data_IF_283265126696
#
_entry.id   IF_283265126696
#
_cell.length_a   1.000
_cell.length_b   1.000
_cell.length_c   1.000
_cell.angle_alpha   90.00
_cell.angle_beta   90.00
_cell.angle_gamma   90.00
#
_symmetry.space_group_name_H-M   'P 1'
#
loop_
_entity.id
_entity.type
_entity.pdbx_description
1 polymer ?
#
# COMPACT_ATOMS: atom_id res chain seq x y z
N UNK A 1 6.77 18.93 12.82
CA UNK A 1 6.13 17.82 13.51
C UNK A 1 5.67 17.87 14.95
N UNK A 2 3.99 18.17 15.38
CA UNK A 2 3.77 18.59 16.47
C UNK A 2 3.66 17.82 17.59
N UNK A 3 4.58 17.79 18.65
CA UNK A 3 5.37 16.76 19.49
C UNK A 3 4.14 16.38 20.34
N UNK A 4 3.17 15.55 19.67
CA UNK A 4 1.80 15.23 20.39
C UNK A 4 1.80 14.06 21.63
N UNK A 5 3.40 13.68 22.31
CA UNK A 5 3.57 12.94 23.31
C UNK A 5 4.13 13.64 24.36
N UNK A 6 4.87 14.67 24.20
CA UNK A 6 5.11 15.90 25.16
C UNK A 6 3.57 16.97 25.39
N UNK A 7 2.72 16.90 24.66
CA UNK A 7 1.69 17.78 25.00
C UNK A 7 0.83 16.79 25.58
N UNK A 8 0.37 15.93 25.24
CA UNK A 8 -0.25 15.23 26.23
C UNK A 8 0.09 14.64 27.69
N UNK A 9 1.35 14.39 27.58
CA UNK A 9 2.19 14.28 29.01
C UNK A 9 1.61 15.60 29.65
N UNK A 10 1.32 16.98 29.23
CA UNK A 10 1.65 18.14 29.97
C UNK A 10 0.11 18.13 30.21
N UNK A 11 -1.04 17.96 29.41
CA UNK A 11 -2.30 18.29 29.56
C UNK A 11 -3.00 17.21 30.93
N UNK A 12 -2.36 15.88 30.70
CA UNK A 12 -2.65 15.08 31.57
C UNK A 12 -1.85 14.86 33.45
N UNK A 13 -0.86 15.81 33.38
CA UNK A 13 0.34 15.73 34.35
C UNK A 13 -0.03 17.40 35.17
N UNK A 14 -0.84 18.14 34.81
CA UNK A 14 -1.24 19.31 34.98
C UNK A 14 -2.54 19.34 36.25
N UNK A 15 -3.12 18.85 36.25
CA UNK A 15 -4.52 18.48 36.99
C UNK A 15 -4.19 17.57 38.36
N UNK A 16 -2.94 16.50 37.88
CA UNK A 16 -2.13 15.75 38.96
C UNK A 16 -1.26 16.88 39.77
N UNK A 17 -0.53 17.42 39.46
CA UNK A 17 0.16 18.15 40.06
C UNK A 17 -0.41 19.43 40.59
N UNK A 18 -1.28 20.11 40.24
CA UNK A 18 -2.37 20.85 41.00
C UNK A 18 -2.73 20.28 42.54
N UNK A 19 -3.71 19.11 42.14
CA UNK A 19 -3.69 18.53 43.11
C UNK A 19 -2.94 18.15 44.35
N UNK A 20 -1.36 17.58 44.01
CA UNK A 20 -0.77 17.33 44.72
C UNK A 20 -0.18 18.93 45.51
N UNK A 21 -0.06 20.06 44.73
CA UNK A 21 0.26 21.67 45.53
C UNK A 21 -0.48 21.95 46.31
N UNK A 22 -1.88 21.65 45.75
CA UNK A 22 -3.20 22.07 47.45
C UNK A 22 -3.32 21.09 48.45
N UNK A 23 -2.38 20.15 48.57
CA UNK A 23 -2.59 19.45 49.43
C UNK A 23 -3.70 18.52 49.37
N UNK A 24 -4.15 17.77 48.56
CA UNK A 24 -5.19 16.76 48.17
C UNK A 24 -6.37 17.46 48.13
N UNK A 25 -7.01 18.45 47.97
CA UNK A 25 -8.46 19.14 48.29
C UNK A 25 -9.74 18.25 47.24
N UNK A 26 -9.43 17.62 46.52
CA UNK A 26 -10.48 16.91 45.88
C UNK A 26 -9.61 15.01 45.71
N UNK A 27 -10.63 14.28 46.01
CA UNK A 27 -10.31 12.87 45.74
C UNK A 27 -9.34 12.47 44.46
N UNK A 28 -8.41 11.80 44.53
CA UNK A 28 -7.45 10.98 43.73
C UNK A 28 -8.68 10.82 42.21
N UNK A 29 -9.91 10.18 41.98
CA UNK A 29 -11.05 9.52 41.27
C UNK A 29 -10.94 10.95 40.83
N UNK A 30 -11.60 12.22 41.32
CA UNK A 30 -12.03 13.21 40.50
C UNK A 30 -11.16 13.61 39.51
N UNK A 31 -9.74 14.05 40.16
CA UNK A 31 -8.35 14.66 39.69
C UNK A 31 -8.18 13.73 38.54
N UNK A 32 -8.30 12.07 38.42
CA UNK A 32 -8.12 11.70 37.45
C UNK A 32 -8.76 11.79 36.40
N UNK A 33 -10.66 11.91 36.70
CA UNK A 33 -11.30 12.16 35.69
C UNK A 33 -11.19 14.02 35.14
N UNK A 34 -10.41 14.40 35.78
CA UNK A 34 -10.65 15.73 35.27
C UNK A 34 -9.38 15.47 34.52
N UNK A 35 -8.09 15.27 34.74
CA UNK A 35 -6.76 15.08 34.12
C UNK A 35 -7.52 14.36 32.42
N UNK A 36 -8.16 13.35 32.72
CA UNK A 36 -8.95 12.88 31.34
C UNK A 36 -9.22 13.84 30.42
N UNK A 37 -10.65 14.40 31.21
CA UNK A 37 -11.27 15.55 30.69
C UNK A 37 -10.60 16.71 29.83
N UNK A 38 -9.45 17.19 30.58
CA UNK A 38 -8.19 18.32 30.20
C UNK A 38 -8.18 17.62 28.96
N UNK A 39 -6.97 16.26 29.02
CA UNK A 39 -6.34 15.65 27.84
C UNK A 39 -7.79 15.21 26.39
N UNK A 40 -8.97 15.18 26.62
CA UNK A 40 -9.37 14.93 25.65
C UNK A 40 -9.88 16.41 25.00
N UNK A 41 -10.08 17.74 25.96
CA UNK A 41 -10.56 18.72 25.35
C UNK A 41 -9.22 19.33 24.41
N UNK A 42 -8.01 19.35 25.11
CA UNK A 42 -6.87 19.79 24.84
C UNK A 42 -6.51 19.18 22.85
N UNK A 43 -6.65 17.50 23.14
CA UNK A 43 -6.71 17.10 21.95
C UNK A 43 -7.39 17.19 20.96
N UNK A 44 -8.48 17.53 21.33
CA UNK A 44 -9.74 18.18 20.13
C UNK A 44 -9.39 19.55 19.50
N UNK A 45 -8.56 20.24 20.46
CA UNK A 45 -8.44 21.51 20.10
C UNK A 45 -7.13 21.49 19.42
N UNK A 46 -6.20 20.56 19.55
CA UNK A 46 -4.95 20.57 18.86
C UNK A 46 -5.17 19.65 17.26
N UNK A 47 -6.52 18.99 17.13
CA UNK A 47 -6.68 18.27 16.21
C UNK A 47 -7.81 19.60 15.06
N UNK A 48 -8.36 20.55 15.62
CA UNK A 48 -9.15 21.25 15.46
C UNK A 48 -8.14 22.50 14.32
N UNK A 49 -7.21 22.45 15.45
CA UNK A 49 -5.60 23.41 14.67
C UNK A 49 -5.09 22.89 13.63
N UNK A 50 -4.86 21.55 13.50
CA UNK A 50 -3.87 20.97 13.04
C UNK A 50 -4.75 20.99 10.96
N UNK A 51 -6.22 20.54 11.75
CA UNK A 51 -7.04 20.46 10.31
C UNK A 51 -7.29 22.11 9.69
N UNK A 52 -7.97 22.90 10.57
CA UNK A 52 -8.56 24.03 10.27
C UNK A 52 -7.94 25.21 10.40
N UNK A 53 -6.95 25.72 11.52
CA UNK A 53 -6.13 26.59 11.73
C UNK A 53 -4.69 26.27 11.19
N UNK A 54 -4.02 25.57 11.26
CA UNK A 54 -2.66 25.46 10.04
C UNK A 54 -2.77 25.63 8.79
N UNK A 55 -3.37 24.55 7.99
CA UNK A 55 -3.62 24.99 6.57
C UNK A 55 -4.37 25.92 6.14
N UNK A 56 -5.48 26.47 6.94
CA UNK A 56 -5.70 27.71 6.37
C UNK A 56 -5.25 28.82 6.32
N UNK A 57 -4.53 29.33 7.99
CA UNK A 57 -4.10 30.78 8.35
C UNK A 57 -2.67 30.51 8.67
N UNK A 58 -1.98 29.43 8.42
CA UNK A 58 -0.39 29.52 8.93
C UNK A 58 0.56 28.71 7.76
N UNK A 59 -0.18 27.93 6.93
CA UNK A 59 0.70 27.55 6.33
C UNK A 59 1.59 28.52 5.22
N UNK A 60 2.43 28.00 4.50
CA UNK A 60 3.56 28.61 3.89
C UNK A 60 3.24 28.66 2.29
N UNK A 61 2.43 27.42 2.18
CA UNK A 61 1.77 26.74 0.83
C UNK A 61 0.77 27.72 0.49
N UNK A 62 0.12 28.44 1.54
CA UNK A 62 -0.82 29.67 0.93
C UNK A 62 -0.66 30.86 -0.10
N UNK A 63 0.48 30.58 -0.56
CA UNK A 63 0.62 31.52 -1.40
C UNK A 63 0.68 30.96 -2.90
N UNK A 64 0.45 29.96 -2.75
CA UNK A 64 -0.04 28.67 -4.63
C UNK A 64 -0.89 28.77 -4.66
N UNK A 65 -1.54 28.70 -5.97
CA UNK A 65 -2.42 28.83 -6.32
C UNK A 65 -3.57 27.55 -5.72
N UNK A 66 -4.73 27.33 -5.28
CA UNK A 66 -5.42 26.57 -4.65
C UNK A 66 -6.16 25.86 -5.07
N UNK A 67 -6.39 24.57 -5.70
CA UNK A 67 -7.53 24.19 -6.36
C UNK A 67 -8.89 24.74 -5.89
N UNK A 68 -9.97 24.41 -6.59
CA UNK A 68 -11.62 24.97 -6.34
C UNK A 68 -12.11 23.77 -5.43
N UNK A 69 -12.20 22.75 -4.60
CA UNK A 69 -12.71 21.83 -4.40
C UNK A 69 -14.16 22.13 -3.61
N UNK A 70 -14.72 20.97 -3.49
CA UNK A 70 -15.95 20.72 -3.05
C UNK A 70 -15.95 21.40 -1.14
N UNK A 71 -17.17 21.38 -0.62
CA UNK A 71 -17.41 21.91 0.52
C UNK A 71 -16.84 20.83 1.57
N UNK A 72 -16.37 21.39 2.44
CA UNK A 72 -15.45 20.73 3.59
C UNK A 72 -16.03 19.80 3.69
N UNK A 73 -17.35 19.40 4.33
CA UNK A 73 -18.22 18.32 4.92
C UNK A 73 -17.92 17.16 3.95
N UNK A 74 -18.32 17.46 2.88
CA UNK A 74 -18.24 16.42 1.80
C UNK A 74 -16.73 15.64 1.58
N UNK A 75 -15.81 15.92 1.44
CA UNK A 75 -14.22 16.23 1.21
C UNK A 75 -13.64 15.94 2.56
N UNK A 76 -13.55 15.78 3.40
CA UNK A 76 -12.94 15.87 4.38
C UNK A 76 -11.98 14.45 4.60
N UNK A 77 -12.94 13.36 4.40
CA UNK A 77 -12.27 11.85 4.80
C UNK A 77 -12.24 11.19 3.65
N UNK A 78 -12.28 11.96 2.25
CA UNK A 78 -12.18 11.97 0.94
C UNK A 78 -11.00 12.05 0.02
N UNK A 79 -10.20 11.62 -0.50
CA UNK A 79 -8.66 11.51 -1.22
C UNK A 79 -9.62 12.26 -2.70
N UNK A 80 -9.20 13.12 -3.23
CA UNK A 80 -9.49 13.77 -4.65
C UNK A 80 -9.28 12.65 -5.45
N UNK A 81 -10.34 12.06 -6.48
CA UNK A 81 -9.94 10.94 -7.58
C UNK A 81 -9.36 11.78 -8.68
N UNK A 82 -9.01 11.12 -9.25
CA UNK A 82 -7.76 11.19 -11.26
C UNK A 82 -8.77 12.57 -11.45
N UNK A 83 -10.17 12.08 -11.77
CA UNK A 83 -10.42 13.16 -12.58
C UNK A 83 -11.15 14.51 -11.38
N UNK A 84 -11.05 14.41 -10.43
CA UNK A 84 -10.84 15.61 -9.31
C UNK A 84 -9.74 16.19 -9.87
N UNK A 85 -8.57 15.64 -9.88
CA UNK A 85 -6.84 15.95 -9.81
C UNK A 85 -6.54 16.35 -11.25
N UNK A 86 -7.38 16.20 -12.50
CA UNK A 86 -7.69 16.34 -13.99
C UNK A 86 -8.56 17.95 -13.73
N UNK A 87 -9.45 18.18 -13.00
CA UNK A 87 -10.39 19.27 -12.74
C UNK A 87 -9.17 20.17 -12.43
N UNK A 88 -8.95 19.96 -11.15
CA UNK A 88 -7.32 20.59 -10.62
C UNK A 88 -7.01 21.51 -11.41
N UNK A 89 -6.31 20.79 -12.57
CA UNK A 89 -4.88 21.28 -13.37
C UNK A 89 -5.66 22.04 -14.65
N UNK A 90 -6.78 21.75 -14.59
CA UNK A 90 -7.83 22.61 -15.85
C UNK A 90 -8.19 24.05 -15.41
N UNK A 91 -8.26 24.13 -13.67
CA UNK A 91 -8.54 25.30 -13.30
C UNK A 91 -7.38 26.50 -13.59
N UNK A 92 -6.42 25.43 -13.27
CA UNK A 92 -5.26 26.36 -13.12
C UNK A 92 -4.09 26.26 -14.00
N UNK A 93 -4.22 26.34 -15.46
CA UNK A 93 -3.68 25.77 -16.67
C UNK A 93 -2.23 26.43 -16.73
N UNK A 94 -2.17 27.70 -16.15
CA UNK A 94 -0.47 28.61 -16.26
C UNK A 94 0.07 28.33 -15.02
N UNK A 95 -0.30 26.96 -14.19
CA UNK A 95 0.20 27.00 -12.83
C UNK A 95 0.85 25.60 -12.86
N UNK A 96 2.40 25.94 -12.80
CA UNK A 96 3.00 25.09 -12.74
C UNK A 96 2.78 23.65 -11.42
N UNK A 97 2.74 24.37 -9.96
CA UNK A 97 2.32 23.46 -9.28
C UNK A 97 1.17 23.76 -8.34
N UNK A 98 0.15 23.21 -8.01
CA UNK A 98 -1.37 23.36 -7.34
C UNK A 98 -1.28 23.26 -6.45
N UNK A 99 -2.02 23.68 -5.26
CA UNK A 99 -1.96 23.51 -3.91
C UNK A 99 -3.47 22.65 -3.82
N UNK A 100 -3.83 21.73 -3.22
CA UNK A 100 -4.88 21.18 -2.97
C UNK A 100 -4.92 20.21 -1.84
N UNK A 101 -6.19 19.70 -1.10
CA UNK A 101 -6.41 19.56 0.19
C UNK A 101 -7.02 18.15 0.56
N UNK A 102 -6.09 17.27 0.62
CA UNK A 102 -6.65 15.79 0.68
C UNK A 102 -7.58 15.57 2.37
N UNK A 103 -7.26 14.26 2.35
CA UNK A 103 -8.05 13.54 3.84
C UNK A 103 -7.11 14.53 5.25
N UNK A 104 -8.39 14.91 5.74
CA UNK A 104 -8.31 15.79 7.16
C UNK A 104 -7.57 16.98 6.87
N UNK A 105 -8.16 17.91 5.60
CA UNK A 105 -7.27 18.57 5.25
C UNK A 105 -6.15 18.88 4.95
N UNK A 106 -5.40 17.81 5.18
CA UNK A 106 -3.72 17.66 4.27
C UNK A 106 -3.56 18.35 3.34
N UNK A 107 -2.37 19.02 3.23
CA UNK A 107 -2.31 20.02 2.25
C UNK A 107 -1.34 19.24 1.21
N UNK A 108 -1.57 18.86 -0.30
CA UNK A 108 -0.64 18.46 -0.88
C UNK A 108 -0.33 19.20 -1.89
N UNK A 109 0.71 19.11 -2.90
CA UNK A 109 0.96 19.41 -4.04
C UNK A 109 0.44 18.91 -5.19
N UNK A 110 0.14 19.30 -6.40
CA UNK A 110 -0.24 18.52 -7.72
C UNK A 110 0.60 19.14 -9.04
N UNK A 111 2.10 18.84 -8.93
CA UNK A 111 2.92 19.29 -9.96
C UNK A 111 2.37 18.76 -11.77
N UNK A 112 2.11 19.98 -12.30
CA UNK A 112 1.81 19.64 -13.82
C UNK A 112 2.93 19.82 -14.05
N UNK A 113 4.62 20.46 -14.03
CA UNK A 113 5.44 20.62 -14.80
C UNK A 113 5.97 19.03 -14.61
N UNK A 114 6.68 18.69 -16.21
CA UNK A 114 7.77 17.06 -15.67
C UNK A 114 8.68 17.86 -15.58
N UNK A 115 9.59 19.24 -15.36
CA UNK A 115 10.73 19.51 -14.17
C UNK A 115 10.25 18.81 -13.26
N UNK A 116 9.55 19.79 -12.59
CA UNK A 116 9.19 19.31 -11.28
C UNK A 116 8.95 17.97 -10.74
N UNK A 117 7.87 17.20 -11.44
CA UNK A 117 7.92 16.11 -11.27
C UNK A 117 9.09 15.02 -11.56
N UNK A 118 10.49 15.34 -12.17
CA UNK A 118 11.56 14.67 -12.84
C UNK A 118 12.46 15.14 -11.11
N UNK A 119 12.30 16.19 -10.81
CA UNK A 119 13.11 16.66 -9.29
C UNK A 119 12.34 15.70 -8.42
N UNK A 120 11.24 15.14 -7.97
CA UNK A 120 10.53 14.79 -7.05
C UNK A 120 10.77 13.60 -7.31
N UNK A 121 10.49 13.14 -8.51
CA UNK A 121 10.01 11.59 -8.58
C UNK A 121 11.68 10.78 -8.90
N UNK A 122 12.41 11.04 -9.43
CA UNK A 122 13.80 10.81 -9.82
C UNK A 122 15.16 11.22 -9.17
N UNK A 123 15.88 12.83 -9.66
CA UNK A 123 16.40 13.55 -9.35
C UNK A 123 16.84 13.61 -7.86
N UNK A 124 16.16 14.16 -7.25
CA UNK A 124 15.90 14.36 -5.10
C UNK A 124 14.92 13.27 -4.56
N UNK A 125 14.55 11.99 -5.37
CA UNK A 125 13.66 11.26 -4.94
C UNK A 125 13.80 10.74 -2.94
N UNK A 126 15.00 10.61 -3.12
CA UNK A 126 15.47 10.29 -1.71
C UNK A 126 14.97 11.60 -0.51
N UNK A 127 14.85 12.40 -0.68
CA UNK A 127 14.79 13.57 -0.22
C UNK A 127 13.74 14.17 0.35
N UNK A 128 12.78 13.80 -0.85
CA UNK A 128 11.12 13.98 -1.36
C UNK A 128 10.60 12.80 0.14
N UNK A 129 11.41 11.79 -0.05
CA UNK A 129 11.00 10.37 0.33
C UNK A 129 9.45 9.75 -0.24
N UNK A 130 9.41 8.38 0.50
CA UNK A 130 8.34 7.04 0.69
C UNK A 130 6.86 8.76 0.96
N UNK A 131 5.69 8.66 0.38
CA UNK A 131 4.69 9.12 1.27
C UNK A 131 4.45 8.67 2.11
N UNK A 132 4.02 9.48 3.08
CA UNK A 132 3.62 8.58 4.81
C UNK A 132 2.28 7.65 4.30
N UNK A 133 1.29 8.45 3.36
CA UNK A 133 0.03 7.65 3.81
C UNK A 133 0.26 6.21 2.47
N UNK A 134 1.36 5.87 1.95
CA UNK A 134 1.66 4.81 1.43
C UNK A 134 2.37 3.99 2.12
N UNK A 135 3.24 4.25 2.68
CA UNK A 135 4.04 3.53 4.05
C UNK A 135 2.87 3.04 5.17
N UNK A 136 2.01 4.04 5.20
CA UNK A 136 1.40 3.72 6.32
C UNK A 136 0.12 2.28 5.97
N UNK A 137 -0.20 2.79 4.49
CA UNK A 137 -1.67 1.71 4.30
C UNK A 137 -0.58 0.38 3.89
N UNK A 138 0.39 0.08 3.10
CA UNK A 138 0.84 -0.75 2.66
C UNK A 138 1.87 -1.83 3.44
N UNK A 139 2.22 -0.96 5.11
CA UNK A 139 2.87 -1.22 5.68
C UNK A 139 2.67 -2.75 5.97
N UNK A 140 1.40 -3.22 6.82
CA UNK A 140 0.72 -3.66 7.90
C UNK A 140 0.37 -4.92 6.78
N UNK A 141 0.46 -4.36 5.53
CA UNK A 141 -0.02 -5.89 4.40
C UNK A 141 1.51 -6.15 4.42
N UNK A 142 2.51 -5.66 3.30
CA UNK A 142 3.39 -6.12 2.91
C UNK A 142 4.87 -6.07 3.88
N UNK A 143 4.45 -5.40 4.72
CA UNK A 143 5.74 -5.54 5.57
C UNK A 143 6.40 -3.73 5.61
N UNK A 144 6.90 -3.55 6.94
CA UNK A 144 7.64 -2.41 6.58
C UNK A 144 9.24 -2.53 5.62
N UNK A 145 10.21 -3.63 5.52
CA UNK A 145 11.03 -3.98 4.48
C UNK A 145 10.75 -4.73 3.37
N UNK A 146 9.07 -4.35 2.73
CA UNK A 146 9.13 -4.42 1.68
C UNK A 146 9.34 -3.01 0.75
N UNK A 147 10.00 -3.55 -0.25
CA UNK A 147 10.40 -2.76 -1.60
C UNK A 147 9.86 -1.84 -2.02
N UNK A 148 8.18 -1.91 -1.87
CA UNK A 148 7.33 -1.01 -2.38
C UNK A 148 7.03 0.23 -0.53
N UNK A 149 7.49 -0.17 0.03
CA UNK A 149 7.31 0.68 1.30
C UNK A 149 9.06 1.44 2.10
N UNK A 150 9.88 0.86 1.73
CA UNK A 150 11.38 0.72 2.42
C UNK A 150 11.43 2.40 1.27
N UNK A 151 12.53 2.66 2.27
CA UNK A 151 13.15 4.45 1.90
C UNK A 151 14.56 4.25 1.85
N UNK A 152 15.01 5.33 1.58
CA UNK A 152 17.12 6.00 1.41
C UNK A 152 17.87 4.66 1.34
N UNK A 153 18.80 4.27 2.20
CA UNK A 153 19.69 3.29 2.20
C UNK A 153 19.36 2.09 1.95
N UNK A 154 18.51 1.33 3.05
CA UNK A 154 17.63 0.18 2.96
C UNK A 154 16.94 -0.18 1.07
N UNK A 155 15.82 0.56 0.70
CA UNK A 155 16.04 0.53 -0.61
C UNK A 155 16.74 0.75 -1.34
N UNK A 156 17.52 1.17 -1.51
CA UNK A 156 18.71 1.29 -2.72
C UNK A 156 19.69 0.00 -2.59
N UNK A 157 19.61 -0.26 -1.37
CA UNK A 157 20.44 -1.25 -0.99
C UNK A 157 19.38 -2.81 -1.77
N UNK A 158 18.53 -3.03 -1.29
CA UNK A 158 17.51 -4.12 -2.14
C UNK A 158 16.97 -3.87 -3.19
N UNK A 159 17.32 -2.56 -3.80
CA UNK A 159 17.25 -2.44 -5.40
C UNK A 159 17.94 -3.16 -6.09
N UNK A 160 19.46 -2.75 -5.54
CA UNK A 160 20.49 -3.43 -6.08
C UNK A 160 20.56 -4.96 -6.60
N UNK A 161 20.43 -5.57 -5.22
CA UNK A 161 20.61 -6.87 -5.73
C UNK A 161 19.31 -7.51 -6.46
N UNK A 162 18.01 -6.97 -6.47
CA UNK A 162 17.34 -6.91 -7.64
C UNK A 162 17.09 -6.76 -8.80
N UNK A 163 17.84 -5.51 -9.40
CA UNK A 163 17.69 -4.77 -10.09
C UNK A 163 18.26 -6.38 -11.55
N UNK A 164 19.55 -6.81 -10.98
CA UNK A 164 19.81 -8.12 -12.28
C UNK A 164 18.34 -8.36 -13.33
N UNK A 165 17.62 -8.48 -12.32
CA UNK A 165 16.21 -9.76 -13.08
C UNK A 165 15.27 -9.24 -13.66
N UNK A 166 15.60 -7.36 -13.63
CA UNK A 166 14.69 -6.98 -14.65
C UNK A 166 15.64 -6.03 -15.76
N UNK A 167 16.74 -6.42 -15.48
CA UNK A 167 17.60 -6.66 -16.98
C UNK A 167 17.05 -6.96 -18.54
N UNK A 168 17.10 -6.54 -19.70
CA UNK A 168 16.66 -6.33 -20.99
C UNK A 168 16.76 -8.24 -21.45
N UNK A 169 17.78 -8.19 -21.04
CA UNK A 169 18.34 -9.71 -21.50
C UNK A 169 17.58 -11.15 -20.93
N UNK A 170 17.26 -10.43 -19.31
CA UNK A 170 16.47 -11.48 -18.07
C UNK A 170 14.56 -11.31 -18.58
N UNK A 171 13.99 -10.23 -18.82
CA UNK A 171 13.11 -10.03 -19.55
C UNK A 171 13.03 -10.70 -21.31
N UNK A 172 13.41 -10.44 -21.63
CA UNK A 172 13.54 -11.41 -23.10
C UNK A 172 13.59 -12.91 -22.98
N UNK A 173 14.23 -13.24 -21.88
CA UNK A 173 14.01 -14.95 -21.46
C UNK A 173 12.74 -15.24 -21.14
N UNK A 174 12.05 -14.75 -20.46
CA UNK A 174 10.14 -14.55 -20.16
C UNK A 174 9.18 -14.39 -21.30
N UNK A 175 9.81 -13.68 -22.45
CA UNK A 175 8.98 -14.23 -23.47
C UNK A 175 8.01 -14.79 -23.83
N UNK A 176 9.10 -15.82 -24.48
CA UNK A 176 8.03 -17.42 -24.47
C UNK A 176 7.36 -17.74 -23.27
N UNK A 177 7.17 -17.74 -22.07
CA UNK A 177 6.16 -18.08 -20.89
C UNK A 177 5.15 -17.01 -20.95
N UNK A 178 5.32 -15.63 -21.46
CA UNK A 178 4.06 -14.86 -21.54
C UNK A 178 3.27 -14.88 -22.82
N UNK A 179 4.12 -15.67 -24.09
CA UNK A 179 3.53 -16.06 -25.11
C UNK A 179 2.73 -17.27 -25.02
N UNK A 180 3.43 -18.42 -24.55
CA UNK A 180 2.42 -19.25 -23.80
C UNK A 180 0.98 -19.38 -23.44
N UNK A 181 1.46 -18.13 -22.35
CA UNK A 181 0.33 -17.98 -21.21
C UNK A 181 -0.94 -17.14 -22.18
N UNK A 182 -0.41 -16.16 -22.99
CA UNK A 182 -1.59 -15.60 -24.02
C UNK A 182 -2.17 -16.25 -24.56
N UNK A 183 -1.51 -17.32 -25.94
CA UNK A 183 -2.13 -18.28 -26.27
C UNK A 183 -2.96 -19.06 -25.77
N UNK A 184 -2.30 -20.04 -24.48
CA UNK A 184 -3.95 -21.13 -23.37
C UNK A 184 -5.11 -19.71 -23.14
N UNK A 185 -4.73 -18.62 -22.81
CA UNK A 185 -5.85 -17.49 -22.36
C UNK A 185 -6.79 -17.69 -24.16
N UNK A 186 -5.97 -17.29 -24.77
CA UNK A 186 -7.28 -17.49 -25.93
C UNK A 186 -8.11 -18.71 -26.80
N UNK A 187 -7.23 -19.70 -26.31
CA UNK A 187 -7.81 -21.22 -26.62
C UNK A 187 -9.08 -21.28 -24.91
N UNK A 188 -8.65 -21.04 -24.08
CA UNK A 188 -9.84 -20.88 -22.36
C UNK A 188 -10.83 -20.52 -22.79
N UNK A 189 -10.91 -18.75 -23.70
CA UNK A 189 -11.62 -17.72 -24.17
C UNK A 189 -12.65 -18.32 -24.98
N UNK A 190 -11.79 -18.91 -26.04
CA UNK A 190 -12.54 -19.73 -27.49
C UNK A 190 -13.46 -21.03 -26.87
N UNK A 191 -12.55 -21.40 -26.04
CA UNK A 191 -13.46 -22.33 -25.41
C UNK A 191 -14.62 -22.77 -24.85
N UNK A 192 -14.78 -20.89 -24.20
CA UNK A 192 -15.50 -20.70 -23.35
C UNK A 192 -17.14 -20.13 -24.07
N UNK A 193 -16.55 -19.18 -24.90
CA UNK A 193 -17.57 -18.60 -26.17
C UNK A 193 -18.52 -19.70 -26.65
N UNK A 194 -17.62 -21.20 -26.96
CA UNK A 194 -18.07 -22.02 -27.89
C UNK A 194 -19.46 -22.76 -27.08
N UNK A 195 -19.27 -22.55 -26.06
CA UNK A 195 -20.13 -23.69 -24.60
C UNK A 195 -19.28 -24.79 -24.19
N UNK A 196 -17.98 -25.03 -24.89
CA UNK A 196 -17.33 -26.46 -24.86
C UNK A 196 -17.17 -26.93 -23.12
N UNK A 197 -16.92 -25.54 -22.52
CA UNK A 197 -16.49 -25.61 -21.24
C UNK A 197 -17.31 -25.99 -20.01
N UNK A 198 -18.70 -25.71 -20.63
CA UNK A 198 -19.65 -25.63 -19.29
C UNK A 198 -19.67 -24.07 -18.31
N UNK A 199 -19.07 -23.41 -18.44
CA UNK A 199 -19.36 -21.82 -18.27
C UNK A 199 -20.28 -21.58 -19.72
N UNK A 200 -21.40 -20.94 -19.14
CA UNK A 200 -21.89 -20.17 -20.09
C UNK A 200 -21.53 -18.72 -20.21
N UNK A 201 -21.47 -18.28 -21.07
CA UNK A 201 -21.27 -16.81 -21.44
C UNK A 201 -22.28 -16.14 -20.48
N UNK A 202 -22.10 -14.46 -20.22
CA UNK A 202 -23.03 -13.93 -19.35
C UNK A 202 -24.20 -13.63 -20.38
N UNK A 203 -25.25 -12.72 -20.34
CA UNK A 203 -26.05 -12.19 -20.81
C UNK A 203 -25.59 -11.58 -22.37
N UNK A 204 -26.26 -12.09 -23.00
CA UNK A 204 -25.23 -12.09 -24.76
C UNK A 204 -24.30 -12.47 -24.98
N UNK A 205 -24.06 -13.26 -24.44
CA UNK A 205 -22.36 -13.86 -24.78
C UNK A 205 -21.23 -13.13 -24.08
N UNK A 206 -21.61 -11.91 -23.91
CA UNK A 206 -20.95 -11.12 -23.05
C UNK A 206 -19.75 -11.87 -22.27
N UNK A 207 -18.25 -11.71 -22.16
CA UNK A 207 -16.97 -12.23 -21.57
C UNK A 207 -16.65 -11.37 -20.46
N UNK A 208 -16.25 -11.12 -19.45
CA UNK A 208 -15.42 -10.36 -18.60
C UNK A 208 -14.23 -10.44 -18.58
N UNK A 209 -13.67 -9.85 -19.69
CA UNK A 209 -12.03 -10.38 -19.93
C UNK A 209 -11.08 -9.81 -18.99
N UNK A 210 -11.39 -9.14 -18.09
CA UNK A 210 -10.38 -8.57 -16.66
C UNK A 210 -10.16 -9.47 -15.79
N UNK A 211 -11.50 -10.57 -15.32
CA UNK A 211 -11.25 -11.66 -14.56
C UNK A 211 -10.27 -12.52 -15.08
N UNK A 212 -10.48 -13.01 -16.15
CA UNK A 212 -9.78 -13.73 -17.12
C UNK A 212 -7.96 -13.55 -17.43
N UNK A 213 -7.76 -11.81 -17.39
CA UNK A 213 -6.64 -11.23 -17.46
C UNK A 213 -5.98 -11.27 -16.03
N UNK A 214 -6.87 -11.15 -15.07
CA UNK A 214 -6.05 -11.03 -13.65
C UNK A 214 -5.58 -13.02 -13.52
N UNK A 215 -6.43 -13.75 -13.64
CA UNK A 215 -6.11 -14.66 -13.25
C UNK A 215 -4.46 -15.37 -14.40
N UNK A 216 -4.57 -15.01 -15.76
CA UNK A 216 -3.20 -14.89 -16.27
C UNK A 216 -2.01 -14.28 -16.04
N UNK A 217 -2.53 -13.00 -15.67
CA UNK A 217 -1.30 -12.39 -14.90
C UNK A 217 -0.78 -12.97 -14.26
N UNK A 218 -2.05 -13.12 -12.89
CA UNK A 218 -1.09 -13.71 -11.81
C UNK A 218 -0.36 -14.76 -11.86
N UNK A 219 -1.20 -16.15 -12.81
CA UNK A 219 -0.13 -17.50 -12.90
C UNK A 219 1.37 -16.86 -13.91
N UNK A 220 1.40 -15.49 -14.79
CA UNK A 220 2.73 -15.09 -14.93
C UNK A 220 3.32 -14.71 -13.84
N UNK A 221 3.24 -14.16 -13.00
CA UNK A 221 3.61 -13.58 -11.81
C UNK A 221 4.51 -14.50 -11.23
N UNK A 222 3.61 -15.69 -10.59
CA UNK A 222 3.82 -16.77 -9.97
C UNK A 222 4.84 -17.57 -10.46
N UNK A 223 4.54 -17.77 -11.96
CA UNK A 223 5.35 -18.24 -12.48
C UNK A 223 7.37 -17.26 -12.46
N UNK A 224 7.02 -16.40 -12.65
CA UNK A 224 8.31 -15.45 -13.22
C UNK A 224 9.21 -15.32 -11.11
N UNK A 225 8.17 -15.10 -10.61
CA UNK A 225 9.01 -15.10 -9.26
C UNK A 225 9.54 -16.96 -9.03
N UNK A 226 8.61 -17.71 -8.89
CA UNK A 226 9.23 -18.91 -7.90
C UNK A 226 9.43 -20.09 -9.07
N UNK A 227 9.62 -19.69 -10.57
CA UNK A 227 9.88 -20.30 -11.37
C UNK A 227 8.50 -21.75 -11.85
N UNK A 228 9.32 -22.80 -12.70
CA UNK A 228 7.57 -23.83 -13.21
C UNK A 228 7.17 -24.24 -12.27
N UNK A 229 5.42 -23.38 -12.48
CA UNK A 229 5.02 -24.16 -11.64
C UNK A 229 4.29 -25.65 -11.59
N UNK A 230 5.16 -26.31 -10.66
CA UNK A 230 4.85 -27.35 -9.74
C UNK A 230 3.39 -27.52 -10.30
N UNK A 231 3.03 -29.34 -10.11
CA UNK A 231 1.37 -29.45 -9.89
C UNK A 231 0.44 -28.86 -9.12
N UNK A 232 1.79 -28.93 -7.81
CA UNK A 232 0.65 -28.35 -6.33
C UNK A 232 0.78 -26.91 -6.47
N UNK A 233 1.77 -26.22 -7.27
CA UNK A 233 1.40 -24.51 -7.24
C UNK A 233 -0.50 -24.36 -8.46
N UNK A 234 -0.54 -25.10 -9.13
CA UNK A 234 -1.53 -25.05 -10.50
C UNK A 234 -2.41 -24.99 -9.57
N UNK A 235 -2.51 -26.26 -8.90
CA UNK A 235 -3.45 -26.73 -7.64
C UNK A 235 -4.31 -25.61 -7.21
N UNK A 236 -3.61 -24.40 -6.62
CA UNK A 236 -3.76 -23.45 -5.49
C UNK A 236 -4.04 -22.54 -6.60
N UNK A 237 -3.25 -21.77 -7.42
CA UNK A 237 -3.42 -20.63 -8.34
C UNK A 237 -4.43 -19.77 -7.84
N UNK A 238 -6.11 -20.57 -8.12
CA UNK A 238 -6.72 -19.64 -8.03
C UNK A 238 -7.44 -19.38 -6.77
N UNK A 239 -6.90 -20.32 -5.17
CA UNK A 239 -7.22 -19.95 -3.98
C UNK A 239 -6.35 -18.82 -3.42
N UNK A 240 -5.26 -19.16 -4.63
CA UNK A 240 -4.20 -18.23 -3.66
C UNK A 240 -4.38 -16.70 -4.48
N UNK A 241 -4.86 -16.35 -6.09
CA UNK A 241 -5.61 -15.52 -6.26
C UNK A 241 -6.67 -14.42 -5.58
N UNK A 242 -7.78 -15.82 -4.91
CA UNK A 242 -9.12 -15.56 -4.32
C UNK A 242 -8.26 -14.52 -3.16
N UNK A 243 -7.25 -15.28 -2.33
CA UNK A 243 -6.61 -14.67 -1.16
C UNK A 243 -6.37 -13.11 -1.35
N UNK A 244 -5.19 -13.03 -2.66
CA UNK A 244 -4.96 -11.67 -2.84
C UNK A 244 -5.93 -10.65 -3.19
N UNK A 245 -7.02 -10.79 -3.84
CA UNK A 245 -8.12 -10.52 -3.85
C UNK A 245 -8.69 -9.41 -2.83
N UNK A 246 -8.92 -10.68 -1.49
CA UNK A 246 -9.58 -10.38 -0.69
C UNK A 246 -8.69 -9.45 0.50
N UNK A 247 -7.33 -9.57 0.48
CA UNK A 247 -6.19 -8.69 1.15
C UNK A 247 -6.32 -7.36 0.07
N UNK A 248 -6.49 -7.09 -1.17
CA UNK A 248 -5.99 -5.75 -1.65
C UNK A 248 -7.79 -5.08 -1.49
N UNK A 249 -8.87 -5.81 -1.10
CA UNK A 249 -10.16 -5.11 -1.97
C UNK A 249 -10.28 -4.44 -0.83
N UNK A 250 -10.21 -3.79 0.34
CA UNK A 250 -9.92 -2.87 1.47
C UNK A 250 -9.60 -1.56 0.64
N UNK A 251 -8.42 -1.68 -0.17
CA UNK A 251 -7.74 -0.69 -0.43
C UNK A 251 -8.57 0.35 -1.06
N UNK A 252 -9.97 -0.04 -1.85
CA UNK A 252 -10.54 0.58 -2.51
C UNK A 252 -12.26 1.23 -2.62
N UNK A 253 -12.55 0.80 -1.16
CA UNK A 253 -13.65 1.39 -0.65
C UNK A 253 -14.03 2.72 -0.18
N UNK A 254 -14.90 3.40 -0.29
CA UNK A 254 -15.15 4.69 0.78
C UNK A 254 -14.87 4.54 2.10
N UNK A 255 -15.17 3.46 2.99
CA UNK A 255 -15.12 2.71 4.75
C UNK A 255 -13.43 2.59 4.78
N UNK A 256 -12.50 2.40 3.72
CA UNK A 256 -11.15 2.23 3.57
C UNK A 256 -10.82 3.79 3.90
N UNK A 257 -11.04 4.83 3.10
CA UNK A 257 -10.85 6.01 3.12
C UNK A 257 -11.53 6.73 4.35
N UNK A 258 -12.28 6.28 4.72
CA UNK A 258 -12.57 6.92 6.27
C UNK A 258 -12.01 5.99 7.10
N UNK A 259 -11.67 4.59 7.30
CA UNK A 259 -10.56 4.24 8.07
C UNK A 259 -9.11 4.83 7.88
N UNK A 260 -8.67 5.18 7.11
CA UNK A 260 -7.06 5.81 6.41
C UNK A 260 -7.35 7.58 7.65
N UNK A 261 -8.65 7.76 7.63
CA UNK A 261 -8.41 8.94 7.91
C UNK A 261 -8.83 9.24 9.36
N UNK A 262 -9.74 8.06 9.67
CA UNK A 262 -9.74 7.72 11.32
C UNK A 262 -8.04 7.12 11.80
N UNK A 263 -7.11 6.59 11.29
CA UNK A 263 -6.17 6.06 11.86
C UNK A 263 -5.26 7.20 11.54
N UNK A 264 -5.13 8.79 10.93
CA UNK A 264 -4.33 9.56 10.99
C UNK A 264 -4.46 10.38 12.04
N UNK A 265 -5.60 10.61 12.58
CA UNK A 265 -6.06 11.06 13.91
C UNK A 265 -5.79 9.87 15.37
N UNK A 266 -5.64 8.65 15.17
CA UNK A 266 -5.55 8.03 15.94
C UNK A 266 -4.45 6.92 15.50
N UNK A 267 -3.64 6.57 17.18
CA UNK A 267 -2.18 5.64 17.08
C UNK A 267 -2.94 4.60 16.57
N UNK A 268 -2.62 3.43 15.27
CA UNK A 268 -3.18 2.54 14.81
C UNK A 268 -3.16 1.46 15.70
N UNK A 269 -2.11 1.71 17.12
CA UNK A 269 -2.32 0.47 17.87
C UNK A 269 -3.69 0.41 18.80
N UNK A 270 -4.51 1.67 18.86
CA UNK A 270 -5.45 1.93 19.77
C UNK A 270 -6.46 1.94 18.87
N UNK A 271 -6.67 1.74 17.46
CA UNK A 271 -7.58 1.94 16.64
C UNK A 271 -8.14 0.31 16.27
N UNK A 272 -6.76 -0.39 15.76
CA UNK A 272 -7.05 -1.84 15.46
C UNK A 272 -7.74 -3.12 16.43
N UNK A 273 -7.07 -2.24 17.93
CA UNK A 273 -7.36 -2.96 19.19
C UNK A 273 -9.59 -2.67 19.60
N UNK A 274 -9.72 -1.58 19.27
CA UNK A 274 -10.68 -1.07 19.57
C UNK A 274 -11.98 -1.74 18.36
N UNK A 275 -11.53 -1.47 17.34
CA UNK A 275 -12.92 -1.72 15.91
C UNK A 275 -12.67 -2.90 15.33
N UNK A 276 -12.90 -3.62 15.50
CA UNK A 276 -13.44 -5.08 14.85
C UNK A 276 -13.92 -4.88 13.66
N UNK A 277 -13.47 -4.34 12.63
CA UNK A 277 -13.89 -4.55 11.09
C UNK A 277 -13.69 -5.52 10.69
N UNK A 278 -14.89 -6.16 10.46
CA UNK A 278 -14.83 -7.85 9.97
C UNK A 278 -13.50 -8.04 8.31
N UNK A 279 -13.52 -6.91 7.98
CA UNK A 279 -12.88 -6.48 6.54
C UNK A 279 -11.52 -6.64 7.04
N UNK A 280 -11.18 -5.81 7.67
CA UNK A 280 -9.73 -5.89 8.49
C UNK A 280 -9.51 -7.35 9.21
N UNK A 281 -9.88 -8.01 9.57
CA UNK A 281 -9.39 -8.86 10.22
C UNK A 281 -9.46 -10.27 9.14
N UNK A 282 -10.36 -10.01 8.09
CA UNK A 282 -9.91 -10.97 6.49
C UNK A 282 -8.76 -10.35 6.10
N UNK A 283 -8.72 -9.41 5.51
CA UNK A 283 -7.58 -9.21 4.78
C UNK A 283 -6.27 -9.23 5.85
N UNK A 284 -6.48 -9.35 7.15
CA UNK A 284 -5.40 -9.91 8.10
C UNK A 284 -4.86 -11.32 7.78
N UNK A 285 -5.96 -11.96 7.76
CA UNK A 285 -5.84 -13.96 7.36
C UNK A 285 -5.56 -13.62 6.32
N UNK A 286 -6.55 -13.11 4.93
CA UNK A 286 -5.29 -13.60 3.63
C UNK A 286 -4.05 -13.04 3.33
N UNK A 287 -3.78 -11.94 3.87
CA UNK A 287 -1.90 -11.74 4.06
C UNK A 287 -1.17 -12.53 4.62
N UNK A 288 -1.97 -13.95 5.82
CA UNK A 288 -0.92 -14.91 6.56
C UNK A 288 -0.94 -16.21 5.70
N UNK A 289 -2.15 -16.58 5.12
CA UNK A 289 -2.34 -17.24 3.79
C UNK A 289 -0.87 -16.92 2.46
N UNK A 290 -1.30 -15.83 1.93
CA UNK A 290 0.01 -15.73 1.41
C UNK A 290 1.51 -15.54 2.01
N UNK A 291 1.61 -14.93 3.24
CA UNK A 291 2.74 -15.33 3.66
C UNK A 291 3.37 -16.87 4.29
N UNK A 292 2.31 -17.41 4.21
CA UNK A 292 2.71 -18.75 4.74
C UNK A 292 2.99 -19.70 2.88
N UNK A 293 1.96 -19.28 2.19
CA UNK A 293 2.22 -19.82 0.89
C UNK A 293 4.22 -19.25 -0.04
N UNK A 294 4.41 -18.68 0.12
CA UNK A 294 5.74 -17.71 0.21
C UNK A 294 6.50 -18.32 1.10
N UNK A 295 6.60 -18.60 2.44
CA UNK A 295 7.23 -18.93 3.54
C UNK A 295 7.80 -20.74 2.33
N UNK A 296 6.88 -21.23 2.37
CA UNK A 296 7.24 -22.33 1.79
C UNK A 296 7.42 -22.79 0.68
N UNK A 297 7.43 -21.70 -0.55
CA UNK A 297 7.99 -21.95 -1.69
C UNK A 297 9.82 -21.50 -1.03
N UNK A 298 10.14 -20.40 -0.44
CA UNK A 298 11.31 -19.69 -0.03
C UNK A 298 12.34 -21.03 0.63
N UNK A 299 11.57 -22.12 1.89
CA UNK A 299 11.89 -22.99 2.30
C UNK A 299 12.40 -24.60 1.61
N UNK A 300 11.52 -24.24 0.65
CA UNK A 300 11.58 -25.67 -0.26
C UNK A 300 12.86 -25.01 -1.57
N UNK A 301 12.79 -24.06 -2.00
CA UNK A 301 14.20 -23.62 -2.80
C UNK A 301 15.03 -23.05 -1.78
N UNK A 302 15.57 -23.12 -0.72
CA UNK A 302 16.65 -23.08 0.04
C UNK A 302 17.18 -24.44 0.28
N UNK A 303 16.08 -25.67 0.38
CA UNK A 303 16.28 -26.91 0.30
C UNK A 303 17.41 -27.54 -0.85
N UNK A 304 17.11 -27.23 -1.80
CA UNK A 304 17.19 -27.93 -3.46
C UNK A 304 18.55 -26.37 -3.09
N UNK A 305 18.72 -25.44 -2.72
CA UNK A 305 20.19 -24.71 -2.99
C UNK A 305 21.29 -25.19 -2.27
N UNK A 306 22.30 -25.85 -2.73
CA UNK A 306 24.09 -26.05 -2.53
C UNK A 306 24.73 -25.45 -2.67
N UNK A 307 25.30 -24.57 -1.75
CA UNK A 307 26.24 -23.64 -1.41
C UNK A 307 26.94 -24.03 -2.49
N UNK A 308 27.76 -25.23 -2.50
CA UNK A 308 29.18 -25.37 -3.37
C UNK A 308 28.71 -25.52 -5.07
N UNK A 309 27.45 -25.57 -5.25
CA UNK A 309 26.96 -25.62 -6.92
C UNK A 309 26.62 -24.45 -7.36
N UNK A 310 26.12 -23.64 -6.88
CA UNK A 310 26.04 -22.44 -7.47
C UNK A 310 24.84 -21.98 -8.41
N UNK A 311 24.65 -23.58 -9.16
CA UNK A 311 23.51 -23.66 -9.62
C UNK A 311 22.10 -24.20 -9.34
N UNK A 312 21.28 -23.26 -9.60
CA UNK A 312 19.51 -23.37 -9.55
C UNK A 312 19.53 -23.22 -11.04
N UNK A 313 18.61 -24.31 -11.45
CA UNK A 313 18.26 -24.53 -12.78
C UNK A 313 17.70 -23.39 -13.79
N UNK A 314 16.96 -22.73 -12.74
CA UNK A 314 16.03 -21.60 -13.34
C UNK A 314 16.89 -20.64 -13.32
N UNK A 315 16.17 -19.09 -13.91
CA UNK A 315 16.40 -18.15 -13.80
C UNK A 315 15.31 -16.75 -13.20
N UNK A 316 14.91 -17.53 -11.83
CA UNK A 316 13.54 -16.41 -11.06
C UNK A 316 14.07 -15.61 -10.20
N UNK A 317 13.16 -14.59 -10.10
CA UNK A 317 13.73 -13.82 -9.21
C UNK A 317 13.89 -14.11 -7.82
N UNK A 318 13.15 -15.22 -7.02
CA UNK A 318 13.45 -16.06 -5.96
C UNK A 318 14.86 -16.37 -5.91
N UNK A 319 15.18 -17.06 -6.99
CA UNK A 319 16.67 -18.10 -6.99
C UNK A 319 17.96 -16.69 -6.69
N UNK A 320 17.22 -15.42 -7.55
CA UNK A 320 18.58 -14.24 -7.67
C UNK A 320 18.70 -13.80 -5.92
N UNK A 321 16.99 -13.57 -5.28
CA UNK A 321 17.23 -13.29 -3.75
C UNK A 321 18.00 -13.86 -3.30
N UNK A 322 18.03 -15.41 -3.20
CA UNK A 322 18.40 -16.49 -2.19
C UNK A 322 19.91 -16.42 -2.44
N UNK A 323 20.09 -16.16 -3.75
CA UNK A 323 21.61 -16.11 -3.96
C UNK A 323 22.40 -14.82 -3.49
N UNK A 324 21.64 -13.83 -3.08
CA UNK A 324 22.16 -12.61 -2.71
C UNK A 324 22.65 -13.18 -1.25
N UNK A 325 23.54 -12.37 -0.63
CA UNK A 325 24.28 -12.74 0.86
C UNK A 325 23.52 -11.46 1.95
N UNK A 326 22.98 -10.15 0.92
CA UNK A 326 22.58 -8.90 1.42
C UNK A 326 21.19 -9.15 2.30
N UNK A 327 20.64 -9.94 1.70
CA UNK A 327 19.26 -10.07 1.72
C UNK A 327 18.50 -11.03 3.17
N UNK A 328 17.87 -10.68 3.99
CA UNK A 328 17.51 -11.66 4.89
C UNK A 328 16.33 -11.99 4.64
N UNK A 329 15.99 -13.02 5.37
CA UNK A 329 14.91 -14.27 5.12
C UNK A 329 13.24 -13.18 5.59
N UNK A 330 13.76 -12.65 5.99
CA UNK A 330 12.25 -11.42 6.29
C UNK A 330 12.29 -10.65 4.82
N UNK A 331 13.01 -10.23 4.24
CA UNK A 331 13.49 -9.16 3.17
C UNK A 331 12.73 -9.95 1.82
N UNK A 332 13.56 -11.34 1.92
CA UNK A 332 13.02 -12.45 0.66
C UNK A 332 11.76 -12.25 1.10
N UNK A 333 10.89 -12.86 1.72
CA UNK A 333 9.71 -13.17 2.01
C UNK A 333 8.62 -11.82 1.74
N UNK A 334 9.10 -10.72 2.43
CA UNK A 334 8.21 -9.70 1.72
C UNK A 334 8.70 -8.90 0.25
N UNK A 335 9.42 -9.46 -0.46
CA UNK A 335 9.96 -8.91 -1.61
C UNK A 335 9.17 -10.08 -2.44
N UNK A 336 8.99 -11.47 -1.75
CA UNK A 336 7.74 -12.44 -2.64
C UNK A 336 6.59 -11.46 -2.74
N UNK A 337 6.27 -11.55 -1.77
CA UNK A 337 4.58 -11.07 -1.44
C UNK A 337 4.65 -9.37 -2.28
N UNK A 338 5.66 -8.52 -2.30
CA UNK A 338 5.06 -7.64 -2.47
C UNK A 338 5.31 -7.85 -4.55
N UNK A 339 6.20 -8.85 -5.07
CA UNK A 339 5.91 -8.93 -6.32
C UNK A 339 4.54 -9.09 -6.81
N UNK A 340 3.82 -10.26 -6.03
CA UNK A 340 2.83 -11.28 -6.44
C UNK A 340 2.00 -10.03 -6.00
N UNK A 341 1.95 -8.79 -5.09
CA UNK A 341 0.54 -8.00 -4.92
C UNK A 341 0.55 -7.13 -5.97
N UNK A 342 1.83 -6.87 -6.53
CA UNK A 342 1.86 -5.88 -7.25
C UNK A 342 1.82 -6.12 -8.72
N UNK A 343 2.42 -7.19 -9.16
CA UNK A 343 2.51 -7.38 -10.62
C UNK A 343 1.50 -8.34 -11.33
N UNK A 344 0.56 -8.77 -10.92
CA UNK A 344 -0.75 -9.04 -11.34
C UNK A 344 -1.86 -8.16 -12.06
N UNK A 345 -2.41 -7.33 -11.15
CA UNK A 345 -3.44 -6.41 -11.01
C UNK A 345 -2.79 -5.55 -12.16
N UNK A 346 -1.84 -4.98 -11.54
CA UNK A 346 -1.69 -3.66 -12.43
C UNK A 346 -1.51 -3.87 -13.70
N UNK A 347 -0.99 -4.90 -14.37
CA UNK A 347 -0.66 -5.63 -15.62
C UNK A 347 -2.26 -6.07 -16.20
N UNK A 348 -3.00 -6.51 -15.78
CA UNK A 348 -4.02 -6.90 -15.91
C UNK A 348 -5.15 -5.82 -16.14
N UNK A 349 -5.28 -4.55 -15.63
CA UNK A 349 -6.15 -3.44 -15.20
C UNK A 349 -5.24 -2.47 -16.88
N UNK A 350 -4.11 -2.78 -17.22
CA UNK A 350 -3.52 -1.80 -18.70
C UNK A 350 -3.95 -2.42 -19.83
N UNK A 351 -3.84 -3.88 -19.80
CA UNK A 351 -4.16 -4.93 -21.22
C UNK A 351 -5.57 -4.79 -21.07
N UNK A 352 -6.13 -4.28 -20.28
CA UNK A 352 -7.81 -4.22 -20.17
C UNK A 352 -8.08 -2.99 -20.66
#
# INVERSE_FOLDING_TARGET
MFDYINFILVATSTPILVNIAFRHPYSWLHTILLAQAFAVFFSFCSLIDAIFVQPFLFSSLRELPTAGQDHIWTRLFKEPTGDQLLRFMRQSPSSQIIRYFGVLNSERLLLTDPKDLKQVLDSEAYEFGRSYLIRRLLSPMLGKKSLVVMDGAEHIRCRKDIDPDFYSQHIADLCPMFWKNACSLVEAMTACSNGVDGQTPGPDNAVEILKWLEKTTFQVIVTAVFGTTTADIQTHIEDLLAEFRDAFSISSGLHAQAEMAWETILPSHLFFGLIPLDDVRKAKSSMQGIKAFCQKQIAKRRLEYTSESRKLPDKNILDTAIKSEDLSDEEILQLCTTFLATGYKTVSVAVT
#
